data_IF_607299248168
#
_entry.id   IF_607299248168
#
_cell.length_a   1.000
_cell.length_b   1.000
_cell.length_c   1.000
_cell.angle_alpha   90.00
_cell.angle_beta   90.00
_cell.angle_gamma   90.00
#
_symmetry.space_group_name_H-M   'P 1'
#
loop_
_entity.id
_entity.type
_entity.pdbx_description
1 polymer ?
#
# COMPACT_ATOMS: atom_id res chain seq x y z
N UNK A 1 -26.10 12.58 -6.98
CA UNK A 1 -25.79 12.04 -5.54
C UNK A 1 -25.69 13.51 -4.52
N UNK A 2 -25.96 13.32 -3.88
CA UNK A 2 -26.34 14.05 -2.89
C UNK A 2 -25.13 13.76 -1.41
N UNK A 3 -23.73 15.02 -1.83
CA UNK A 3 -22.71 15.13 -0.69
C UNK A 3 -23.08 14.84 0.03
N UNK A 4 -23.75 15.51 1.02
CA UNK A 4 -24.11 15.52 2.32
C UNK A 4 -24.52 14.21 2.80
N UNK A 5 -25.57 13.49 2.25
CA UNK A 5 -26.23 12.59 2.55
C UNK A 5 -25.14 11.22 2.51
N UNK A 6 -24.11 11.47 1.07
CA UNK A 6 -23.24 10.24 0.84
C UNK A 6 -22.10 10.18 2.48
N UNK A 7 -22.04 11.49 2.62
CA UNK A 7 -20.80 12.13 4.22
C UNK A 7 -21.95 11.54 5.30
N UNK A 8 -22.58 11.01 5.57
CA UNK A 8 -23.51 11.31 6.48
C UNK A 8 -23.82 9.68 6.79
N UNK A 9 -23.56 8.66 5.69
CA UNK A 9 -23.71 7.27 4.95
C UNK A 9 -22.61 6.74 5.69
N UNK A 10 -21.60 7.61 5.22
CA UNK A 10 -19.90 6.93 5.67
C UNK A 10 -19.72 6.63 7.11
N UNK A 11 -20.20 7.65 7.67
CA UNK A 11 -20.01 8.40 9.33
C UNK A 11 -20.50 7.48 9.82
N UNK A 12 -21.45 7.16 9.88
CA UNK A 12 -22.44 6.05 10.26
C UNK A 12 -21.86 4.52 10.14
N UNK A 13 -21.39 4.15 9.23
CA UNK A 13 -21.07 2.98 8.78
C UNK A 13 -19.25 2.91 9.41
N UNK A 14 -18.47 3.59 9.53
CA UNK A 14 -17.18 4.05 10.36
C UNK A 14 -17.48 3.81 11.59
N UNK A 15 -18.69 4.35 12.54
CA UNK A 15 -19.33 4.39 13.62
C UNK A 15 -19.22 2.94 13.99
N UNK A 16 -19.98 2.13 12.85
CA UNK A 16 -20.32 0.68 13.58
C UNK A 16 -18.92 -0.50 13.09
N UNK A 17 -17.63 -0.13 12.69
CA UNK A 17 -16.67 -0.37 12.45
C UNK A 17 -15.97 -1.40 13.46
N UNK A 18 -15.59 -2.25 13.64
CA UNK A 18 -14.99 -2.84 14.42
C UNK A 18 -13.50 -3.97 13.28
N UNK A 19 -13.23 -3.82 12.31
CA UNK A 19 -12.26 -4.15 12.01
C UNK A 19 -10.81 -3.42 11.72
N UNK A 20 -10.20 -3.64 12.65
CA UNK A 20 -8.94 -2.70 12.28
C UNK A 20 -7.92 -2.25 11.25
N UNK A 21 -7.68 -3.46 10.71
CA UNK A 21 -7.32 -3.44 9.20
C UNK A 21 -7.84 -2.63 8.29
N UNK A 22 -9.24 -2.75 8.66
CA UNK A 22 -9.95 -1.36 7.48
C UNK A 22 -10.07 0.14 8.07
N UNK A 23 -10.01 0.19 9.17
CA UNK A 23 -9.62 1.33 10.10
C UNK A 23 -8.33 2.32 9.74
N UNK A 24 -7.49 1.10 9.86
CA UNK A 24 -5.83 1.61 9.52
C UNK A 24 -5.83 1.84 7.78
N UNK A 25 -6.09 1.24 6.89
CA UNK A 25 -6.63 1.62 5.53
C UNK A 25 -7.21 2.93 4.96
N UNK A 26 -8.84 3.40 5.84
CA UNK A 26 -8.98 4.69 5.89
C UNK A 26 -8.38 5.89 6.96
N UNK A 27 -7.49 5.61 8.05
CA UNK A 27 -6.60 6.52 8.40
C UNK A 27 -5.37 6.46 7.35
N UNK A 28 -4.89 5.67 6.94
CA UNK A 28 -3.60 5.90 5.80
C UNK A 28 -4.53 6.60 4.53
N UNK A 29 -5.59 5.74 4.30
CA UNK A 29 -6.35 7.14 3.21
C UNK A 29 -6.12 8.65 3.44
N UNK A 30 -6.70 8.69 4.87
CA UNK A 30 -6.43 10.65 5.13
C UNK A 30 -5.32 10.97 5.37
N UNK A 31 -4.39 10.24 5.54
CA UNK A 31 -2.80 11.00 5.93
C UNK A 31 -2.24 11.33 4.77
N UNK A 32 -2.58 10.16 3.50
CA UNK A 32 -1.59 10.40 2.36
C UNK A 32 -1.84 11.24 1.20
N UNK A 33 -3.42 12.13 2.21
CA UNK A 33 -3.62 13.52 1.56
C UNK A 33 -3.51 14.71 2.51
N UNK A 34 -3.04 14.35 3.30
CA UNK A 34 -2.77 15.40 4.38
C UNK A 34 -0.89 15.69 4.35
N UNK A 35 -0.10 14.24 3.83
CA UNK A 35 1.23 14.09 4.27
C UNK A 35 1.69 12.82 3.79
N UNK A 36 2.60 13.25 2.58
CA UNK A 36 3.02 12.08 1.41
C UNK A 36 3.36 11.29 2.44
N UNK A 37 3.71 9.75 2.49
CA UNK A 37 4.75 9.09 3.28
C UNK A 37 5.78 8.76 3.06
N UNK A 38 6.10 9.22 2.01
CA UNK A 38 6.92 9.48 1.13
C UNK A 38 8.21 10.44 2.42
N UNK A 39 7.47 11.52 2.97
CA UNK A 39 8.17 12.61 3.48
C UNK A 39 8.45 11.76 5.06
N UNK A 40 7.49 10.62 5.65
CA UNK A 40 7.11 9.88 6.71
C UNK A 40 8.26 9.12 6.85
N UNK A 41 9.09 8.72 6.00
CA UNK A 41 10.46 7.81 5.95
C UNK A 41 11.27 7.92 6.25
N UNK A 42 12.67 6.99 7.07
CA UNK A 42 13.96 7.41 7.29
C UNK A 42 14.82 7.66 5.60
N UNK A 43 15.97 8.89 6.17
CA UNK A 43 16.64 8.26 5.37
C UNK A 43 17.31 7.37 4.29
N UNK A 44 17.60 6.05 5.09
CA UNK A 44 18.01 4.70 4.75
C UNK A 44 17.15 4.31 4.12
N UNK A 45 15.89 4.48 4.31
CA UNK A 45 14.19 3.80 3.96
C UNK A 45 14.41 4.58 2.22
N UNK A 46 14.68 6.16 2.31
CA UNK A 46 14.36 6.43 1.18
C UNK A 46 15.60 6.06 0.05
N UNK A 47 16.86 5.77 0.81
CA UNK A 47 18.04 5.06 -0.15
C UNK A 47 18.07 4.01 -0.88
N UNK A 48 17.61 3.24 0.75
CA UNK A 48 17.04 1.54 -0.07
C UNK A 48 16.06 1.80 -1.29
N UNK A 49 15.13 2.51 -1.26
CA UNK A 49 14.06 2.48 -2.13
C UNK A 49 14.42 2.76 -3.63
N UNK A 50 15.52 3.66 -3.61
CA UNK A 50 15.98 4.33 -4.87
C UNK A 50 16.88 4.21 -5.37
N UNK A 51 17.65 2.83 -4.53
CA UNK A 51 18.66 1.97 -4.92
C UNK A 51 17.74 0.54 -5.97
N UNK A 52 16.92 0.38 -5.21
CA UNK A 52 15.66 -0.64 -5.79
C UNK A 52 15.66 -0.35 -6.99
N UNK A 53 14.97 0.82 -6.99
CA UNK A 53 14.12 1.69 -8.25
C UNK A 53 15.69 1.50 -9.53
N UNK A 54 16.70 1.95 -8.95
CA UNK A 54 17.96 2.08 -10.06
C UNK A 54 18.22 0.87 -10.25
N UNK A 55 18.46 -0.55 -9.83
CA UNK A 55 18.31 -1.70 -9.58
C UNK A 55 17.29 -2.27 -10.60
N UNK A 56 15.91 -1.83 -10.79
CA UNK A 56 14.97 -2.44 -11.54
C UNK A 56 15.01 -1.33 -13.07
N UNK A 57 15.87 -0.29 -13.07
CA UNK A 57 16.11 0.21 -14.38
C UNK A 57 17.34 -0.39 -15.00
N UNK A 58 18.06 -1.08 -14.34
CA UNK A 58 19.60 -1.48 -14.62
C UNK A 58 18.82 -3.40 -15.25
N UNK A 59 17.46 -3.31 -14.95
CA UNK A 59 17.06 -4.93 -15.46
C UNK A 59 17.83 -6.02 -14.43
N UNK A 60 17.81 -5.69 -13.24
CA UNK A 60 18.47 -6.47 -11.90
C UNK A 60 17.02 -7.09 -11.47
N UNK A 61 15.96 -7.00 -11.77
CA UNK A 61 14.48 -7.20 -11.04
C UNK A 61 14.41 -8.94 -11.87
N UNK A 62 13.79 -9.50 -11.47
CA UNK A 62 13.23 -11.07 -11.12
C UNK A 62 11.81 -10.94 -12.02
N UNK A 63 11.40 -10.78 -13.30
CA UNK A 63 10.08 -11.47 -13.62
C UNK A 63 9.13 -11.93 -12.90
N UNK A 64 8.17 -11.44 -12.40
CA UNK A 64 6.71 -11.84 -11.41
C UNK A 64 6.73 -13.12 -11.84
N UNK A 65 6.42 -13.49 -12.77
CA UNK A 65 5.87 -14.92 -13.59
C UNK A 65 7.04 -15.83 -12.95
N UNK A 66 8.45 -15.30 -13.78
CA UNK A 66 9.22 -16.49 -12.58
C UNK A 66 9.28 -16.47 -11.63
N UNK A 67 9.43 -15.72 -10.40
CA UNK A 67 9.02 -15.84 -8.99
C UNK A 67 8.24 -16.89 -8.70
N UNK A 68 6.84 -16.69 -9.48
CA UNK A 68 5.79 -17.73 -8.89
C UNK A 68 5.76 -18.55 -9.71
N UNK A 69 6.68 -18.93 -10.84
CA UNK A 69 6.57 -20.84 -11.54
C UNK A 69 7.84 -20.96 -9.94
N UNK A 70 9.01 -20.54 -9.90
CA UNK A 70 9.73 -21.18 -8.97
C UNK A 70 9.10 -21.13 -7.56
N UNK A 71 8.60 -20.45 -6.60
CA UNK A 71 7.69 -21.15 -5.85
C UNK A 71 6.75 -21.92 -6.31
N UNK A 72 5.83 -22.20 -6.95
CA UNK A 72 5.34 -23.11 -7.27
C UNK A 72 5.72 -24.71 -7.70
N UNK A 73 6.95 -24.97 -8.14
CA UNK A 73 7.87 -25.84 -8.42
C UNK A 73 8.48 -26.35 -7.07
N UNK A 74 8.86 -25.45 -6.19
CA UNK A 74 9.48 -25.33 -5.03
C UNK A 74 8.18 -25.95 -3.70
N UNK A 75 7.23 -25.79 -3.46
CA UNK A 75 6.31 -26.08 -2.55
C UNK A 75 5.05 -26.78 -3.43
N UNK A 76 5.04 -27.44 -4.47
CA UNK A 76 4.45 -28.27 -5.09
C UNK A 76 2.75 -28.00 -5.42
N UNK A 77 2.42 -26.64 -5.09
CA UNK A 77 1.21 -25.86 -5.67
C UNK A 77 1.27 -25.99 -7.10
#
# INVERSE_FOLDING_TARGET
MDLQAEKLSLLEWLAGLNDPNTLKEFINLKKSKEVDWWDEISEDERIAINEGLAQLDRGEGIPHEQVMKEVREKYNL
#
